data_IF_086621791455
#
_entry.id   IF_086621791455
#
_cell.length_a   1.000
_cell.length_b   1.000
_cell.length_c   1.000
_cell.angle_alpha   90.00
_cell.angle_beta   90.00
_cell.angle_gamma   90.00
#
_symmetry.space_group_name_H-M   'P 1'
#
loop_
_entity.id
_entity.type
_entity.pdbx_description
1 polymer ?
#
# COMPACT_ATOMS: atom_id res chain seq x y z
N UNK A 1 -4.73 2.02 -24.57
CA UNK A 1 -4.46 1.77 -23.38
C UNK A 1 -3.37 2.67 -23.28
N UNK A 2 -3.22 3.49 -22.14
CA UNK A 2 -2.34 4.19 -21.82
C UNK A 2 -1.75 3.89 -20.81
N UNK A 3 -0.71 2.84 -20.98
CA UNK A 3 0.21 2.60 -20.03
C UNK A 3 0.67 3.78 -18.92
N UNK A 4 0.43 3.61 -17.49
CA UNK A 4 0.75 4.46 -16.55
C UNK A 4 2.28 5.08 -16.51
N UNK A 5 2.77 6.21 -16.72
CA UNK A 5 4.28 6.52 -16.84
C UNK A 5 4.82 5.46 -15.70
N UNK A 6 6.06 4.77 -15.94
CA UNK A 6 6.55 4.22 -15.05
C UNK A 6 7.11 4.71 -13.98
N UNK A 7 7.27 5.30 -12.81
CA UNK A 7 7.90 6.06 -11.98
C UNK A 7 8.79 5.31 -11.09
N UNK A 8 9.96 5.08 -10.85
CA UNK A 8 10.88 4.77 -9.91
C UNK A 8 10.52 5.34 -8.45
N UNK A 9 10.40 4.31 -7.41
CA UNK A 9 9.93 4.73 -6.36
C UNK A 9 11.12 5.04 -5.54
N UNK A 10 11.72 4.28 -6.05
CA UNK A 10 13.49 4.60 -5.38
C UNK A 10 13.99 6.04 -5.34
N UNK A 11 13.82 6.78 -6.36
CA UNK A 11 13.64 7.93 -6.54
C UNK A 11 13.48 8.98 -5.49
N UNK A 12 12.06 8.48 -5.09
CA UNK A 12 11.43 9.35 -3.76
C UNK A 12 12.14 9.18 -2.37
N UNK A 13 13.16 7.84 -2.36
CA UNK A 13 14.01 8.09 -1.02
C UNK A 13 15.38 8.23 -1.53
N UNK A 14 15.44 8.80 -2.77
CA UNK A 14 16.79 9.76 -2.80
C UNK A 14 16.81 11.15 -2.66
N UNK A 15 15.83 11.69 -3.51
CA UNK A 15 15.56 13.35 -3.44
C UNK A 15 14.72 13.87 -2.48
N UNK A 16 14.19 13.12 -1.53
CA UNK A 16 13.45 13.46 -0.37
C UNK A 16 14.18 13.19 0.97
N UNK A 17 14.04 14.00 1.81
CA UNK A 17 14.29 13.90 3.31
C UNK A 17 13.57 12.62 3.86
N UNK A 18 12.68 12.89 4.06
CA UNK A 18 11.68 12.07 4.71
C UNK A 18 10.00 11.81 3.31
N UNK A 19 10.23 10.31 2.84
CA UNK A 19 8.99 9.83 2.22
C UNK A 19 7.87 9.60 2.99
N UNK A 20 6.77 10.20 2.56
CA UNK A 20 5.61 10.14 3.31
C UNK A 20 4.06 9.47 2.54
N UNK A 21 4.42 7.89 3.66
CA UNK A 21 3.54 7.41 3.00
C UNK A 21 2.23 7.04 3.65
N UNK A 22 1.28 6.52 2.73
CA UNK A 22 -0.42 6.18 2.91
C UNK A 22 0.04 4.65 3.19
N UNK A 23 -0.53 4.18 4.24
CA UNK A 23 -0.55 2.45 4.89
C UNK A 23 -1.39 1.75 3.76
N UNK A 24 -0.92 0.82 3.59
CA UNK A 24 -2.08 -0.41 2.77
C UNK A 24 -3.01 -0.80 4.65
N UNK A 25 -4.39 -0.39 4.03
CA UNK A 25 -5.39 -0.46 4.95
C UNK A 25 -6.80 -1.29 4.30
N UNK A 26 -7.26 -2.30 5.18
CA UNK A 26 -8.30 -3.39 4.17
C UNK A 26 -9.55 -2.36 4.69
N UNK A 27 -10.13 -2.24 2.88
CA UNK A 27 -11.18 -1.20 3.14
C UNK A 27 -11.24 0.51 3.15
N UNK A 28 -9.82 0.33 3.48
CA UNK A 28 -9.77 2.05 3.65
C UNK A 28 -8.83 2.78 2.81
N UNK A 29 -7.85 1.85 2.12
CA UNK A 29 -6.98 2.49 0.90
C UNK A 29 -7.10 2.25 0.00
N UNK A 30 -8.53 2.81 -0.60
CA UNK A 30 -8.73 2.77 -1.96
C UNK A 30 -8.64 3.66 -2.62
N UNK A 31 -9.46 3.47 -4.00
CA UNK A 31 -9.00 4.77 -4.95
C UNK A 31 -9.28 5.97 -4.17
N UNK A 32 -10.47 6.15 -4.09
CA UNK A 32 -10.84 7.37 -3.62
C UNK A 32 -9.89 8.17 -2.74
N UNK A 33 -9.41 7.43 -1.50
CA UNK A 33 -8.43 7.58 -0.50
C UNK A 33 -7.25 7.66 -0.52
N UNK A 34 -6.92 7.19 -1.57
CA UNK A 34 -5.37 7.02 -2.34
C UNK A 34 -5.33 8.66 -3.15
N UNK A 35 -6.40 9.25 -3.67
CA UNK A 35 -6.82 10.10 -4.89
C UNK A 35 -6.80 11.56 -3.17
N UNK A 36 -7.17 11.12 -2.49
CA UNK A 36 -7.42 12.35 -1.38
C UNK A 36 -6.18 12.50 -1.22
N UNK A 37 -5.39 11.18 -0.22
CA UNK A 37 -4.06 11.80 0.63
C UNK A 37 -3.37 12.49 -0.45
N UNK A 38 -2.80 11.80 -1.68
CA UNK A 38 -2.43 12.75 -2.36
C UNK A 38 -1.96 14.06 -2.87
N UNK A 39 -3.27 14.76 -2.59
CA UNK A 39 -3.31 16.23 -2.72
C UNK A 39 -3.22 16.53 -1.26
N UNK A 40 -2.48 16.34 -0.58
CA UNK A 40 -1.80 16.84 0.94
C UNK A 40 -0.76 15.93 1.10
N UNK A 41 -0.07 16.29 0.48
CA UNK A 41 1.80 15.81 0.27
C UNK A 41 1.98 14.43 0.91
N UNK A 42 1.04 13.24 0.63
CA UNK A 42 1.85 12.03 0.33
C UNK A 42 2.41 11.26 -0.38
N UNK A 43 3.63 11.22 -0.71
CA UNK A 43 4.28 11.17 -1.79
C UNK A 43 4.14 9.61 -2.20
N UNK A 44 3.66 8.48 -1.29
CA UNK A 44 3.45 7.37 -2.18
C UNK A 44 2.25 6.38 -1.30
N UNK A 45 1.34 5.66 -1.64
CA UNK A 45 0.08 5.30 -1.18
C UNK A 45 0.31 4.05 -1.66
N UNK A 46 -0.22 3.18 -1.22
CA UNK A 46 -0.35 1.68 -1.13
C UNK A 46 -2.11 0.87 -1.10
N UNK A 47 -2.13 0.29 -2.22
CA UNK A 47 -3.68 -0.41 -2.24
C UNK A 47 -4.10 -0.90 -0.73
N UNK A 48 -5.24 -1.27 -0.61
CA UNK A 48 -5.70 -2.14 0.35
C UNK A 48 -4.92 -3.53 0.27
N UNK A 49 -4.46 -4.60 1.30
CA UNK A 49 -4.01 -5.52 1.15
C UNK A 49 -5.26 -6.40 0.26
N UNK A 50 -4.56 -7.39 -0.89
CA UNK A 50 -5.07 -7.93 -1.93
C UNK A 50 -4.47 -9.52 -2.02
N UNK A 51 -5.95 -10.34 -2.01
CA UNK A 51 -4.91 -12.01 -2.09
C UNK A 51 -4.32 -11.95 -3.38
N UNK A 52 -3.17 -12.43 -3.66
CA UNK A 52 -2.33 -13.07 -4.69
C UNK A 52 -3.54 -13.61 -5.54
N UNK A 53 -3.81 -14.72 -5.16
CA UNK A 53 -4.39 -15.92 -5.17
C UNK A 53 -5.98 -15.54 -6.48
N UNK A 54 -6.53 -14.33 -5.99
CA UNK A 54 -7.62 -14.19 -6.06
C UNK A 54 -7.69 -12.99 -7.62
N UNK A 55 -6.54 -12.19 -7.96
CA UNK A 55 -6.16 -11.63 -8.90
C UNK A 55 -5.52 -12.48 -9.71
N UNK A 56 -4.95 -13.68 -9.52
CA UNK A 56 -4.49 -14.05 -10.77
C UNK A 56 -5.93 -15.29 -11.18
N UNK A 57 -6.53 -16.12 -10.14
CA UNK A 57 -7.86 -16.67 -10.50
C UNK A 57 -9.31 -16.15 -11.02
N UNK A 58 -9.31 -14.99 -10.80
CA UNK A 58 -11.19 -14.40 -11.21
C UNK A 58 -10.96 -12.86 -11.61
N UNK A 59 -11.54 -12.81 -13.15
CA UNK A 59 -11.23 -11.42 -13.46
C UNK A 59 -12.36 -10.55 -12.33
N UNK A 60 -13.23 -10.98 -12.05
CA UNK A 60 -14.68 -10.78 -11.43
C UNK A 60 -13.80 -10.17 -9.59
N UNK A 61 -13.27 -10.93 -9.56
CA UNK A 61 -12.27 -10.74 -8.24
C UNK A 61 -11.10 -9.49 -8.26
N UNK A 62 -10.40 -9.60 -9.50
CA UNK A 62 -9.90 -8.17 -10.12
C UNK A 62 -10.46 -6.84 -9.83
N UNK A 63 -11.43 -6.86 -10.58
CA UNK A 63 -12.31 -5.91 -10.97
C UNK A 63 -12.80 -5.42 -9.49
N UNK A 64 -13.03 -5.98 -8.51
CA UNK A 64 -13.87 -5.57 -7.16
C UNK A 64 -12.58 -5.43 -6.17
N UNK A 65 -11.53 -5.80 -6.44
CA UNK A 65 -10.24 -5.31 -5.59
C UNK A 65 -9.50 -4.41 -5.44
N UNK A 66 -9.05 -4.38 -7.16
CA UNK A 66 -8.62 -3.21 -7.89
C UNK A 66 -9.08 -2.22 -8.71
N UNK A 67 -8.56 -1.15 -8.61
CA UNK A 67 -9.36 0.26 -8.77
C UNK A 67 -8.13 1.07 -9.10
N UNK A 68 -7.87 1.38 -10.34
CA UNK A 68 -6.67 3.19 -10.54
C UNK A 68 -7.16 4.31 -11.64
N UNK A 69 -6.83 5.32 -11.23
CA UNK A 69 -6.57 6.10 -12.62
C UNK A 69 -5.36 6.22 -12.55
N UNK A 70 -5.40 7.76 -13.67
CA UNK A 70 -4.13 8.75 -14.18
C UNK A 70 -3.41 8.99 -12.80
N UNK A 71 -4.17 9.55 -11.73
CA UNK A 71 -3.72 10.80 -11.06
C UNK A 71 -3.19 9.28 -9.58
N UNK A 72 -3.37 7.96 -9.74
CA UNK A 72 -2.88 7.51 -8.93
C UNK A 72 -1.85 7.25 -8.90
N UNK A 73 -0.33 7.49 -9.25
CA UNK A 73 0.33 7.28 -9.49
C UNK A 73 1.98 8.44 -8.51
N UNK A 74 2.57 7.98 -7.55
CA UNK A 74 3.26 6.28 -7.17
C UNK A 74 2.34 5.83 -6.73
N UNK A 75 2.00 4.47 -7.18
CA UNK A 75 1.24 2.97 -6.22
C UNK A 75 2.14 1.92 -6.06
N UNK A 76 1.89 1.80 -4.58
CA UNK A 76 1.74 0.34 -4.20
C UNK A 76 0.83 -0.70 -4.25
N UNK A 77 1.22 -1.80 -4.89
CA UNK A 77 -0.35 -2.94 -4.88
C UNK A 77 0.22 -3.82 -3.44
N UNK A 78 -0.58 -3.76 -2.41
CA UNK A 78 -0.14 -4.97 -1.24
C UNK A 78 -0.93 -6.28 -1.30
N UNK A 79 -0.01 -7.33 -2.06
CA UNK A 79 -0.57 -8.60 -1.63
C UNK A 79 -0.34 -9.56 -0.12
N UNK A 80 -0.92 -10.36 -0.28
CA UNK A 80 -0.77 -11.54 0.71
C UNK A 80 -0.82 -12.57 -0.55
N UNK A 81 0.37 -13.12 -0.01
CA UNK A 81 0.53 -14.17 -0.96
C UNK A 81 1.42 -15.42 0.17
N UNK A 82 1.41 -16.64 -0.34
CA UNK A 82 2.55 -17.83 0.72
C UNK A 82 3.16 -18.40 -0.83
N UNK A 83 2.73 -18.52 -2.44
CA UNK A 83 3.18 -19.27 -3.22
C UNK A 83 3.88 -18.33 -4.30
N UNK A 84 4.92 -18.83 -5.08
CA UNK A 84 5.97 -18.03 -6.14
C UNK A 84 4.82 -17.64 -7.08
N UNK A 85 4.24 -18.37 -7.69
CA UNK A 85 3.26 -18.83 -8.87
C UNK A 85 2.29 -17.46 -8.48
N UNK A 86 1.86 -17.37 -7.30
CA UNK A 86 0.58 -16.77 -6.93
C UNK A 86 0.80 -15.41 -7.08
N UNK A 87 2.42 -14.95 -6.14
CA UNK A 87 3.30 -13.81 -6.04
C UNK A 87 3.43 -13.02 -7.61
N UNK A 88 3.87 -14.05 -7.98
CA UNK A 88 4.82 -13.34 -9.28
C UNK A 88 3.97 -13.35 -10.14
N UNK A 89 2.91 -13.88 -10.23
CA UNK A 89 1.52 -13.77 -11.62
C UNK A 89 0.35 -12.59 -11.40
N UNK A 90 0.25 -12.29 -9.89
CA UNK A 90 -0.99 -11.30 -9.41
C UNK A 90 0.39 -10.31 -9.85
N UNK A 91 1.64 -9.78 -9.71
CA UNK A 91 2.42 -8.84 -9.41
C UNK A 91 2.79 -8.43 -11.63
N UNK A 92 3.05 -9.46 -12.07
CA UNK A 92 3.25 -9.25 -13.78
C UNK A 92 1.85 -8.78 -13.95
N UNK A 93 0.81 -9.16 -13.38
CA UNK A 93 -0.69 -8.52 -14.23
C UNK A 93 -0.83 -6.89 -13.55
N UNK A 94 -0.60 -6.99 -12.55
CA UNK A 94 -1.04 -5.37 -12.28
C UNK A 94 0.42 -4.43 -12.14
N UNK A 95 1.70 -4.82 -12.74
CA UNK A 95 2.68 -4.20 -12.82
C UNK A 95 2.39 -2.82 -13.78
N UNK A 96 1.34 -2.79 -15.11
CA UNK A 96 1.12 -1.86 -16.00
C UNK A 96 0.64 -0.59 -15.40
N UNK A 97 -0.18 -1.07 -14.30
CA UNK A 97 -0.81 0.02 -13.62
C UNK A 97 -0.63 0.05 -12.43
N UNK A 98 0.77 0.12 -11.71
CA UNK A 98 1.33 0.47 -10.76
C UNK A 98 3.08 0.74 -10.44
N UNK A 99 3.30 0.91 -9.88
CA UNK A 99 5.01 1.32 -9.64
C UNK A 99 5.43 0.11 -9.01
N UNK A 100 5.12 -0.35 -7.95
CA UNK A 100 5.47 -2.04 -7.35
C UNK A 100 4.69 -2.49 -6.77
N UNK A 101 5.24 -3.32 -6.41
CA UNK A 101 4.27 -4.51 -5.32
C UNK A 101 4.71 -4.31 -3.77
N UNK A 102 4.28 -4.86 -3.08
CA UNK A 102 4.45 -5.26 -1.53
C UNK A 102 3.71 -6.27 -1.50
N UNK A 103 4.81 -7.59 -0.71
CA UNK A 103 4.37 -8.31 0.34
C UNK A 103 3.76 -8.45 1.62
N UNK A 104 2.93 -8.45 2.05
CA UNK A 104 2.25 -8.51 3.53
C UNK A 104 2.87 -9.47 4.45
N UNK A 105 4.01 -9.20 5.51
CA UNK A 105 4.59 -10.48 6.15
C UNK A 105 4.14 -9.65 7.79
N UNK A 106 3.09 -8.80 8.03
CA UNK A 106 2.98 -8.45 9.36
C UNK A 106 1.62 -8.16 9.78
N UNK A 107 0.65 -8.89 9.15
CA UNK A 107 -1.01 -8.76 9.08
C UNK A 107 -0.94 -10.08 10.54
N UNK A 108 -1.63 -9.95 11.38
CA UNK A 108 -1.97 -10.54 12.48
C UNK A 108 -3.43 -11.51 12.81
N UNK A 109 -4.28 -10.92 11.92
CA UNK A 109 -5.83 -11.38 11.70
C UNK A 109 -5.90 -12.80 11.95
N UNK A 110 -6.81 -13.09 12.28
CA UNK A 110 -6.94 -14.99 12.30
C UNK A 110 -6.96 -15.32 10.81
N UNK A 111 -8.04 -15.30 9.74
CA UNK A 111 -8.08 -15.52 8.54
C UNK A 111 -6.68 -15.77 7.73
N UNK A 112 -5.97 -14.42 7.81
CA UNK A 112 -4.84 -14.58 7.15
C UNK A 112 -3.76 -15.75 7.93
N UNK A 113 -3.43 -15.76 9.15
CA UNK A 113 -2.80 -16.64 9.75
C UNK A 113 -3.49 -18.14 9.21
N UNK A 114 -4.41 -18.36 9.20
CA UNK A 114 -5.36 -19.88 9.03
C UNK A 114 -4.97 -20.00 7.29
N UNK A 115 -4.39 -19.14 6.39
CA UNK A 115 -4.21 -19.17 5.48
C UNK A 115 -2.56 -19.18 4.93
N UNK A 116 -1.72 -19.46 6.47
CA UNK A 116 -0.08 -19.18 6.19
C UNK A 116 0.27 -17.73 5.55
N UNK A 117 -0.44 -16.49 5.80
CA UNK A 117 0.32 -15.05 5.51
C UNK A 117 0.28 -14.18 6.02
N UNK A 118 0.67 -13.20 5.69
CA UNK A 118 1.08 -12.69 7.10
C UNK A 118 2.18 -12.93 7.76
N UNK A 119 1.82 -12.24 9.03
CA UNK A 119 2.78 -12.76 10.16
C UNK A 119 3.28 -14.46 10.04
N UNK A 120 2.51 -15.14 9.63
CA UNK A 120 2.71 -16.39 9.92
C UNK A 120 3.49 -16.82 8.81
N UNK A 121 4.23 -15.90 7.81
CA UNK A 121 5.28 -15.95 7.07
C UNK A 121 6.33 -15.88 7.78
N UNK A 122 6.58 -14.85 8.79
CA UNK A 122 8.12 -15.27 9.79
C UNK A 122 8.44 -16.19 10.39
N UNK A 123 7.70 -17.01 10.72
CA UNK A 123 8.02 -18.61 10.98
C UNK A 123 8.81 -19.40 9.83
N UNK A 124 8.61 -19.05 8.95
CA UNK A 124 9.64 -19.61 7.38
C UNK A 124 10.14 -18.42 6.75
N UNK A 125 11.42 -17.55 7.33
CA UNK A 125 11.87 -16.80 6.23
C UNK A 125 12.01 -16.98 4.82
N UNK A 126 12.25 -18.18 4.71
CA UNK A 126 12.88 -18.44 3.28
C UNK A 126 11.90 -18.39 2.12
N UNK A 127 10.36 -18.90 2.20
CA UNK A 127 9.62 -18.24 1.62
C UNK A 127 9.55 -17.10 1.70
N UNK A 128 9.65 -16.57 2.03
CA UNK A 128 9.63 -14.82 1.76
C UNK A 128 10.80 -14.00 1.11
N UNK A 129 11.91 -15.05 0.96
CA UNK A 129 12.92 -14.87 0.51
C UNK A 129 12.85 -15.32 -1.29
N UNK A 130 12.46 -16.49 -1.40
CA UNK A 130 12.14 -17.04 -2.91
C UNK A 130 10.57 -16.18 -3.11
N UNK A 131 9.51 -15.63 -2.46
CA UNK A 131 8.55 -14.76 -3.02
C UNK A 131 9.57 -13.45 -3.92
N UNK A 132 10.27 -12.57 -3.32
CA UNK A 132 10.65 -11.55 -3.64
C UNK A 132 11.91 -12.03 -4.45
N UNK A 133 12.76 -12.78 -4.10
CA UNK A 133 13.95 -13.00 -5.22
C UNK A 133 13.22 -13.43 -7.04
N UNK A 134 12.01 -14.54 -6.70
CA UNK A 134 11.55 -14.13 -8.18
C UNK A 134 10.78 -13.46 -8.85
N UNK A 135 9.47 -12.63 -7.70
CA UNK A 135 9.50 -11.57 -8.48
C UNK A 135 10.68 -10.64 -9.20
N UNK A 136 11.71 -10.40 -8.31
CA UNK A 136 12.60 -9.23 -8.34
C UNK A 136 13.15 -10.22 -10.12
N UNK A 137 13.08 -11.37 -10.58
CA UNK A 137 13.92 -11.71 -11.26
C UNK A 137 13.19 -11.65 -12.79
N UNK A 138 11.91 -11.69 -12.09
CA UNK A 138 10.36 -11.45 -13.58
C UNK A 138 10.38 -10.22 -14.12
N UNK A 139 10.38 -9.16 -12.78
CA UNK A 139 9.64 -7.65 -13.06
C UNK A 139 10.51 -6.84 -13.16
N UNK A 140 11.00 -6.63 -14.90
CA UNK A 140 12.37 -5.40 -14.63
C UNK A 140 12.44 -4.31 -13.90
N UNK A 141 13.19 -3.78 -13.68
CA UNK A 141 13.51 -1.90 -13.03
C UNK A 141 12.54 -1.43 -14.01
N UNK A 142 12.71 -0.11 -13.56
CA UNK A 142 12.09 0.30 -12.63
C UNK A 142 11.15 0.11 -11.14
N UNK A 143 10.29 -1.07 -11.79
CA UNK A 143 9.40 -1.42 -10.71
C UNK A 143 9.76 -1.81 -9.03
N UNK A 144 9.19 -1.65 -8.66
CA UNK A 144 9.93 -1.99 -7.11
C UNK A 144 8.86 -3.22 -6.46
N UNK A 145 9.73 -3.94 -5.84
CA UNK A 145 9.12 -4.76 -5.13
C UNK A 145 9.69 -4.54 -3.34
N UNK A 146 8.63 -4.41 -2.35
CA UNK A 146 8.97 -4.12 -1.06
C UNK A 146 8.23 -5.13 -0.13
N UNK A 147 8.56 -5.29 1.03
CA UNK A 147 8.08 -6.26 1.93
C UNK A 147 7.55 -4.96 2.98
N UNK A 148 5.93 -5.33 3.64
CA UNK A 148 5.86 -4.93 5.12
C UNK A 148 6.04 -5.86 6.25
N UNK A 149 6.46 -5.78 7.52
CA UNK A 149 6.96 -6.60 8.22
C UNK A 149 6.27 -6.13 9.57
N UNK A 150 6.43 -6.96 10.95
CA UNK A 150 6.52 -6.27 12.23
C UNK A 150 8.18 -7.20 12.70
N UNK A 151 8.02 -6.69 13.78
CA UNK A 151 9.13 -6.76 14.65
C UNK A 151 8.92 -8.00 15.53
N UNK A 152 10.25 -8.70 15.61
CA UNK A 152 9.99 -10.25 16.35
C UNK A 152 10.29 -9.80 17.87
N UNK A 153 9.76 -10.85 18.99
CA UNK A 153 10.01 -10.43 20.28
C UNK A 153 11.89 -10.70 20.45
N UNK A 154 12.10 -11.62 19.56
CA UNK A 154 13.46 -11.33 19.35
C UNK A 154 13.92 -10.68 18.28
N UNK A 155 14.56 -9.33 18.50
CA UNK A 155 15.50 -8.44 17.65
C UNK A 155 16.21 -9.42 17.14
N UNK A 156 16.99 -10.06 16.86
CA UNK A 156 17.84 -10.91 15.81
C UNK A 156 17.31 -11.35 15.03
N UNK A 157 16.56 -11.82 15.35
CA UNK A 157 15.50 -12.69 14.13
C UNK A 157 15.25 -11.92 13.01
N UNK A 158 14.86 -10.56 13.84
CA UNK A 158 13.95 -9.19 13.08
C UNK A 158 15.18 -9.04 12.07
N UNK A 159 15.99 -8.78 12.52
CA UNK A 159 17.35 -8.24 11.95
C UNK A 159 18.00 -9.15 10.58
N UNK A 160 18.26 -10.38 11.03
CA UNK A 160 18.48 -11.52 9.87
C UNK A 160 17.49 -11.35 8.92
N UNK A 161 16.44 -11.64 9.18
CA UNK A 161 15.22 -11.25 8.52
C UNK A 161 15.73 -10.20 7.00
N UNK A 162 15.38 -8.28 7.84
CA UNK A 162 15.69 -7.76 7.05
C UNK A 162 16.92 -7.77 5.84
N UNK A 163 18.30 -8.33 6.45
CA UNK A 163 19.34 -8.39 6.23
C UNK A 163 19.11 -9.78 4.68
N UNK A 164 18.16 -10.44 4.87
CA UNK A 164 17.68 -11.57 3.98
C UNK A 164 16.97 -11.00 2.52
N UNK A 165 16.22 -10.30 3.37
CA UNK A 165 15.62 -9.45 2.36
C UNK A 165 16.19 -8.65 1.29
N UNK A 166 17.00 -7.46 2.14
CA UNK A 166 18.16 -7.07 1.15
C UNK A 166 18.86 -7.85 0.20
N UNK A 167 19.25 -8.83 0.51
CA UNK A 167 20.08 -9.97 -0.26
C UNK A 167 18.50 -10.03 -1.12
N UNK A 168 17.47 -10.41 -1.01
CA UNK A 168 16.39 -11.09 -2.15
C UNK A 168 16.36 -9.85 -2.97
N UNK A 169 16.71 -9.23 -2.98
CA UNK A 169 16.42 -7.24 -3.59
C UNK A 169 15.13 -6.63 -3.44
N UNK A 170 14.62 -6.93 -2.19
CA UNK A 170 13.44 -5.48 -1.87
C UNK A 170 14.08 -4.03 -2.38
N UNK A 171 13.28 -3.30 -3.03
CA UNK A 171 13.60 -2.11 -3.26
C UNK A 171 13.73 -1.05 -1.89
N UNK A 172 13.14 -1.70 -0.71
CA UNK A 172 13.02 -0.92 0.49
C UNK A 172 11.93 -2.08 1.56
N UNK A 173 11.96 -1.80 2.36
CA UNK A 173 11.64 -2.73 3.78
C UNK A 173 10.62 -1.36 4.74
N UNK A 174 9.55 -2.05 5.18
CA UNK A 174 8.60 -1.15 5.52
C UNK A 174 8.40 -1.80 6.85
N UNK A 175 8.92 -1.60 8.38
CA UNK A 175 9.15 -2.28 9.77
C UNK A 175 7.62 -1.57 10.33
N UNK A 176 6.77 -2.31 11.20
CA UNK A 176 5.82 -1.96 12.02
C UNK A 176 6.56 -2.25 12.97
N UNK A 177 7.00 -1.19 13.94
CA UNK A 177 7.57 -1.51 15.17
C UNK A 177 6.92 -1.84 16.33
N UNK A 178 6.10 -2.94 15.89
CA UNK A 178 5.15 -3.66 17.01
C UNK A 178 5.63 -5.32 17.03
N UNK A 179 5.68 -5.64 18.21
CA UNK A 179 5.53 -7.59 17.94
C UNK A 179 3.85 -7.74 17.66
N UNK A 180 3.55 -8.99 17.61
CA UNK A 180 2.35 -9.23 17.06
C UNK A 180 1.53 -9.26 18.47
N UNK A 181 1.82 -9.45 19.52
CA UNK A 181 1.41 -9.11 20.74
C UNK A 181 0.49 -7.39 21.12
N UNK A 182 1.17 -6.77 20.38
CA UNK A 182 1.30 -5.46 20.62
C UNK A 182 0.20 -4.81 19.76
N UNK A 183 -1.15 -4.95 20.03
CA UNK A 183 -2.00 -4.31 18.65
C UNK A 183 -2.21 -1.93 19.09
N UNK A 184 -1.96 -2.36 20.21
CA UNK A 184 -2.18 -0.67 20.50
C UNK A 184 -0.62 -0.32 21.53
N UNK A 185 -0.24 0.91 21.58
CA UNK A 185 0.56 1.68 22.67
C UNK A 185 1.85 2.27 22.01
N UNK A 186 3.21 2.34 22.55
CA UNK A 186 4.07 2.80 21.52
C UNK A 186 4.98 1.94 20.53
N UNK A 187 5.74 2.53 19.70
CA UNK A 187 6.64 1.67 19.14
C UNK A 187 7.84 1.04 19.73
N UNK A 188 8.39 0.62 19.40
CA UNK A 188 10.29 0.32 19.52
C UNK A 188 11.09 0.96 18.77
N UNK A 189 11.31 2.29 19.36
CA UNK A 189 12.20 3.02 18.11
C UNK A 189 13.62 2.47 17.76
N UNK A 190 14.16 1.90 19.63
CA UNK A 190 15.45 1.67 19.17
C UNK A 190 15.36 -0.03 18.06
N UNK A 191 14.37 -0.80 18.36
CA UNK A 191 14.58 -1.72 17.36
C UNK A 191 14.69 -1.23 16.35
N UNK A 192 13.79 -0.24 15.60
CA UNK A 192 13.77 0.60 14.29
C UNK A 192 14.47 0.75 14.17
N UNK A 193 15.80 1.51 14.98
CA UNK A 193 16.99 2.33 14.63
C UNK A 193 18.43 1.54 14.40
N UNK A 194 18.00 0.36 15.35
CA UNK A 194 18.95 -1.14 14.89
C UNK A 194 18.85 -1.56 13.75
N UNK A 195 17.35 -2.35 13.10
CA UNK A 195 17.44 -2.21 12.06
C UNK A 195 17.77 -1.74 10.98
N UNK A 196 17.55 -0.21 10.78
CA UNK A 196 17.58 1.05 9.91
C UNK A 196 19.37 0.93 10.07
N UNK A 197 20.11 0.49 10.83
CA UNK A 197 21.78 0.31 10.72
C UNK A 197 21.84 -0.94 10.46
N UNK A 198 21.29 -1.70 10.17
CA UNK A 198 21.57 -3.25 9.74
C UNK A 198 21.57 -3.46 8.15
N UNK A 199 21.29 -2.88 7.48
CA UNK A 199 20.37 -2.78 5.88
C UNK A 199 21.21 -1.47 5.66
N UNK A 200 21.46 -1.51 4.14
CA UNK A 200 21.64 -1.00 3.14
C UNK A 200 20.47 -0.16 2.42
N UNK A 201 19.20 -1.10 2.27
CA UNK A 201 18.13 -0.56 2.01
C UNK A 201 17.35 0.40 2.58
N UNK A 202 16.44 1.68 1.91
CA UNK A 202 15.72 2.14 2.59
C UNK A 202 14.44 1.62 3.60
N UNK A 203 14.85 1.97 5.05
CA UNK A 203 13.80 1.54 5.90
C UNK A 203 12.91 2.50 6.31
N UNK A 204 11.57 2.06 5.95
CA UNK A 204 10.12 2.98 6.50
C UNK A 204 9.27 2.16 7.45
N UNK A 205 9.39 3.62 8.73
CA UNK A 205 9.01 3.20 10.15
C UNK A 205 7.29 3.64 10.01
N UNK A 206 6.85 2.58 10.38
CA UNK A 206 5.18 2.46 10.57
C UNK A 206 4.65 2.22 11.98
N UNK A 207 3.46 2.92 12.92
CA UNK A 207 3.33 2.46 13.76
C UNK A 207 3.18 4.18 14.28
N UNK A 208 1.92 4.31 15.68
CA UNK A 208 1.71 5.40 16.43
C UNK A 208 1.70 6.45 16.15
N UNK A 209 1.86 6.93 14.43
CA UNK A 209 2.36 8.45 14.34
C UNK A 209 0.77 8.63 13.91
N UNK A 210 0.46 10.68 14.49
CA UNK A 210 -0.34 10.82 14.68
C UNK A 210 -0.10 12.43 13.72
N UNK A 211 0.33 13.44 13.93
CA UNK A 211 0.82 14.36 13.12
C UNK A 211 2.50 14.22 12.95
N UNK A 212 2.57 15.44 11.69
CA UNK A 212 3.64 15.49 10.96
C UNK A 212 5.00 15.63 11.85
N UNK A 213 5.28 16.47 12.95
CA UNK A 213 6.40 16.43 13.94
C UNK A 213 6.79 14.94 14.47
N UNK A 214 5.53 13.94 15.11
CA UNK A 214 5.78 12.50 15.39
C UNK A 214 6.78 12.09 14.23
N UNK A 215 6.40 11.83 12.96
CA UNK A 215 7.34 11.97 11.64
C UNK A 215 8.44 12.10 11.42
N UNK A 216 8.92 13.39 11.85
CA UNK A 216 10.37 13.82 11.89
C UNK A 216 10.94 13.74 13.40
N UNK A 217 10.27 13.71 13.77
CA UNK A 217 10.91 12.90 15.56
C UNK A 217 11.69 11.62 15.24
N UNK A 218 10.83 10.48 14.91
CA UNK A 218 10.85 9.57 14.59
C UNK A 218 12.34 9.33 13.65
N UNK A 219 11.66 10.04 12.67
CA UNK A 219 13.18 10.25 11.53
C UNK A 219 14.54 10.06 12.35
N UNK A 220 14.57 11.45 13.05
CA UNK A 220 15.81 12.08 13.63
C UNK A 220 16.64 10.85 14.99
N UNK A 221 15.31 10.13 15.28
CA UNK A 221 16.23 9.23 16.10
C UNK A 221 16.39 8.00 15.58
N UNK A 222 15.87 7.55 14.61
CA UNK A 222 15.72 6.36 14.04
C UNK A 222 17.15 5.94 13.05
N UNK A 223 16.80 7.42 11.90
CA UNK A 223 17.46 7.48 11.16
C UNK A 223 17.09 6.88 9.71
N UNK A 224 15.17 6.47 9.49
CA UNK A 224 14.23 5.74 8.11
C UNK A 224 14.59 7.06 7.57
N UNK A 225 14.64 6.03 6.38
CA UNK A 225 13.94 7.12 5.32
C UNK A 225 12.72 7.09 4.66
N UNK A 226 11.38 6.65 5.34
CA UNK A 226 10.11 7.27 5.06
C UNK A 226 9.72 6.69 6.29
N UNK A 227 8.36 7.18 6.17
CA UNK A 227 7.20 6.75 7.20
C UNK A 227 5.58 6.46 6.74
N UNK A 228 5.58 5.82 7.35
CA UNK A 228 4.07 4.73 6.40
C UNK A 228 3.05 5.40 7.97
N UNK A 229 1.94 5.82 7.56
CA UNK A 229 0.63 6.52 8.27
C UNK A 229 -0.33 5.38 7.97
N UNK A 230 -1.03 4.52 9.35
CA UNK A 230 -2.25 4.25 8.67
C UNK A 230 -3.16 4.44 9.16
N UNK A 231 -3.64 4.57 10.90
CA UNK A 231 -4.68 5.40 11.66
C UNK A 231 -4.78 6.84 11.36
N UNK A 232 -3.69 7.45 11.64
CA UNK A 232 -3.70 8.81 12.00
C UNK A 232 -3.62 9.59 10.61
N UNK A 233 -3.83 9.01 9.27
CA UNK A 233 -3.97 9.94 7.71
C UNK A 233 -5.56 9.69 8.06
N UNK A 234 -6.44 8.22 7.93
CA UNK A 234 -7.71 8.25 8.44
C UNK A 234 -8.49 9.66 9.23
N UNK A 235 -7.91 10.13 9.96
CA UNK A 235 -8.82 11.20 11.13
C UNK A 235 -8.23 12.14 10.65
N UNK A 236 -6.92 12.18 10.04
CA UNK A 236 -6.40 13.53 9.04
C UNK A 236 -6.06 12.93 8.16
N UNK A 237 -6.82 13.24 6.63
CA UNK A 237 -6.06 13.13 5.44
C UNK A 237 -4.85 13.99 5.54
N UNK A 238 -4.72 15.17 5.65
CA UNK A 238 -3.98 16.52 5.75
C UNK A 238 -2.47 16.24 6.55
N UNK A 239 -2.71 15.31 7.03
CA UNK A 239 -1.23 14.71 8.27
C UNK A 239 -0.04 15.62 7.80
N UNK A 240 0.23 15.06 6.60
CA UNK A 240 1.49 15.69 5.72
C UNK A 240 1.70 16.77 5.35
N UNK A 241 0.52 17.70 5.85
CA UNK A 241 0.88 19.16 5.45
C UNK A 241 1.08 19.91 6.64
N UNK A 242 1.42 19.47 8.06
CA UNK A 242 1.70 19.87 9.30
C UNK A 242 0.47 20.10 9.66
N UNK A 243 -0.74 20.40 9.31
CA UNK A 243 -2.33 20.70 10.47
C UNK A 243 -2.67 19.57 10.99
N UNK A 244 -3.16 20.11 12.42
CA UNK A 244 -3.55 19.09 13.47
C UNK A 244 -5.05 17.88 13.09
N UNK A 245 -5.67 18.87 12.40
CA UNK A 245 -7.07 18.37 12.01
C UNK A 245 -7.73 18.37 10.74
N UNK A 246 -8.35 17.53 10.05
CA UNK A 246 -8.96 18.00 8.55
C UNK A 246 -9.75 19.02 8.71
N UNK A 247 -9.67 19.89 7.56
CA UNK A 247 -10.64 20.69 7.34
C UNK A 247 -11.75 20.50 6.69
N UNK A 248 -12.79 21.26 6.26
CA UNK A 248 -14.18 21.57 5.31
C UNK A 248 -13.92 20.73 3.85
N UNK A 249 -12.76 21.71 3.41
CA UNK A 249 -12.20 21.70 2.19
C UNK A 249 -11.86 20.37 2.08
N UNK A 250 -10.92 19.24 3.06
CA UNK A 250 -11.08 17.34 2.72
C UNK A 250 -11.74 17.22 2.48
N UNK A 251 -13.01 17.74 3.65
CA UNK A 251 -13.99 16.79 3.33
C UNK A 251 -15.14 17.15 2.67
N UNK A 252 -15.27 18.38 1.48
CA UNK A 252 -15.50 18.71 0.70
C UNK A 252 -15.04 18.01 -0.36
N UNK A 253 -13.81 17.72 -0.70
CA UNK A 253 -12.60 17.25 -1.48
C UNK A 253 -12.83 15.82 -1.89
N UNK A 254 -13.53 14.53 -0.69
CA UNK A 254 -13.51 13.76 -0.63
C UNK A 254 -14.77 13.19 -0.81
N UNK A 255 -16.13 14.49 -1.32
CA UNK A 255 -17.26 13.74 -1.74
C UNK A 255 -16.82 13.99 -3.27
N UNK A 256 -16.33 14.97 -3.57
CA UNK A 256 -16.21 15.28 -5.58
C UNK A 256 -15.43 13.83 -5.53
N UNK A 257 -14.06 13.35 -4.79
CA UNK A 257 -13.42 12.57 -5.48
C UNK A 257 -14.11 11.16 -5.38
N UNK A 258 -15.41 11.12 -4.68
CA UNK A 258 -15.83 9.70 -4.45
C UNK A 258 -16.82 9.98 -5.86
N UNK A 259 -17.30 11.01 -6.14
CA UNK A 259 -18.68 11.05 -6.87
C UNK A 259 -17.69 11.47 -8.38
N UNK A 260 -16.36 11.46 -8.75
CA UNK A 260 -15.76 11.74 -9.61
C UNK A 260 -14.37 10.84 -10.01
N UNK A 261 -13.91 10.12 -9.74
CA UNK A 261 -12.79 9.31 -9.77
C UNK A 261 -12.93 7.77 -10.15
N UNK A 262 -14.03 7.27 -10.31
CA UNK A 262 -14.46 6.29 -11.11
C UNK A 262 -15.49 6.67 -12.36
N UNK A 263 -15.61 7.40 -12.62
CA UNK A 263 -16.39 8.34 -14.14
C UNK A 263 -15.50 7.80 -15.50
N UNK A 264 -16.41 6.87 -16.22
CA UNK A 264 -15.90 7.20 -17.68
C UNK A 264 -16.42 8.53 -18.03
N UNK A 265 -16.11 8.48 -19.68
CA UNK A 265 -16.04 10.19 -20.18
C UNK A 265 -17.44 9.77 -21.23
N UNK A 266 -18.03 8.95 -20.57
CA UNK A 266 -19.81 8.86 -21.33
C UNK A 266 -20.26 9.04 -20.15
N UNK A 267 -20.07 8.78 -18.85
CA UNK A 267 -21.23 8.81 -17.47
C UNK A 267 -20.66 10.81 -17.08
N UNK A 268 -19.70 10.99 -17.21
CA UNK A 268 -19.07 12.29 -17.04
C UNK A 268 -19.71 13.65 -18.51
N UNK A 269 -19.75 12.77 -19.03
CA UNK A 269 -20.78 13.64 -20.40
C UNK A 269 -22.21 13.80 -20.25
N UNK A 270 -22.81 12.68 -20.57
CA UNK A 270 -24.38 12.26 -19.74
C UNK A 270 -24.22 12.61 -18.25
N UNK A 271 -23.29 13.40 -16.92
CA UNK A 271 -24.09 13.94 -16.15
C UNK A 271 -23.85 15.90 -15.88
N UNK A 272 -22.89 15.99 -17.65
CA UNK A 272 -22.96 17.54 -17.69
C UNK A 272 -24.14 17.80 -18.68
N UNK A 273 -24.38 16.71 -19.62
CA UNK A 273 -25.50 16.93 -21.02
C UNK A 273 -26.89 17.58 -20.06
N UNK A 274 -26.81 16.72 -18.69
CA UNK A 274 -28.39 17.05 -18.24
C UNK A 274 -28.21 18.83 -17.05
N UNK A 275 -27.12 18.89 -17.40
CA UNK A 275 -27.00 20.53 -16.86
C UNK A 275 -28.00 21.60 -17.36
N UNK A 276 -29.15 21.70 -17.89
CA UNK A 276 -30.32 21.92 -18.76
C UNK A 276 -30.70 22.46 -17.53
N UNK A 277 -31.24 22.20 -16.83
CA UNK A 277 -32.01 22.78 -15.45
C UNK A 277 -30.90 22.78 -14.05
N UNK A 278 -30.12 23.99 -14.42
CA UNK A 278 -29.42 24.33 -13.37
C UNK A 278 -28.87 24.09 -12.07
N UNK A 279 -28.94 22.60 -11.50
CA UNK A 279 -28.24 21.95 -10.97
C UNK A 279 -27.93 20.45 -11.83
N UNK A 280 -26.56 20.23 -11.46
CA UNK A 280 -26.24 18.38 -12.33
C UNK A 280 -26.81 17.82 -11.33
N UNK A 281 -27.36 17.04 -11.84
CA UNK A 281 -28.29 15.60 -10.64
C UNK A 281 -26.87 14.39 -10.65
N UNK A 282 -26.96 14.51 -9.00
CA UNK A 282 -25.77 13.94 -8.83
C UNK A 282 -26.43 12.37 -8.59
N UNK A 283 -25.59 11.41 -8.60
CA UNK A 283 -26.18 10.23 -8.46
C UNK A 283 -26.28 9.75 -6.78
N UNK A 284 -27.12 9.38 -6.05
CA UNK A 284 -27.79 9.36 -4.55
C UNK A 284 -26.42 8.08 -3.54
N UNK A 285 -25.46 7.44 -5.09
CA UNK A 285 -24.55 6.72 -4.36
C UNK A 285 -22.66 6.51 -5.58
N UNK A 286 -22.02 7.04 -4.97
CA UNK A 286 -20.97 7.20 -5.77
C UNK A 286 -20.44 5.55 -6.28
N UNK A 287 -20.08 6.11 -7.45
CA UNK A 287 -19.76 4.34 -8.43
C UNK A 287 -18.86 4.09 -7.73
N UNK A 288 -18.49 2.59 -7.48
CA UNK A 288 -17.47 1.39 -6.99
C UNK A 288 -17.06 2.01 -5.74
N UNK A 289 -18.11 2.48 -4.57
CA UNK A 289 -17.65 2.46 -3.57
C UNK A 289 -19.07 2.11 -2.70
N UNK A 290 -18.75 1.20 -1.67
CA UNK A 290 -19.66 1.03 -0.52
C UNK A 290 -20.24 1.97 0.60
N UNK A 291 -21.56 1.85 1.07
CA UNK A 291 -21.68 2.93 2.02
C UNK A 291 -20.67 2.68 3.49
N UNK A 292 -20.46 1.40 3.56
CA UNK A 292 -19.83 1.41 5.10
C UNK A 292 -17.90 2.18 4.51
N UNK A 293 -17.20 2.33 3.26
CA UNK A 293 -15.76 3.07 2.80
C UNK A 293 -16.43 4.40 2.86
N UNK A 294 -17.74 4.76 2.48
CA UNK A 294 -17.62 6.28 2.40
C UNK A 294 -17.94 6.63 3.42
N UNK A 295 -18.92 6.30 4.11
CA UNK A 295 -18.97 7.08 5.75
C UNK A 295 -17.94 6.98 6.68
N UNK A 296 -17.58 5.29 6.99
CA UNK A 296 -16.48 5.20 7.49
C UNK A 296 -15.06 6.48 7.84
N UNK A 297 -15.06 7.03 6.52
CA UNK A 297 -13.93 7.77 6.13
C UNK A 297 -14.11 9.08 7.10
N UNK A 298 -15.42 9.71 6.49
CA UNK A 298 -15.68 10.77 6.77
C UNK A 298 -16.35 10.44 8.57
N UNK A 299 -16.68 9.51 9.30
CA UNK A 299 -16.51 9.61 10.88
C UNK A 299 -15.40 9.49 10.91
N UNK A 300 -14.14 9.29 10.34
CA UNK A 300 -12.69 9.47 11.05
C UNK A 300 -12.47 10.75 10.72
N UNK A 301 -12.92 10.98 9.77
CA UNK A 301 -12.36 13.09 9.28
C UNK A 301 -13.21 14.10 10.02
N UNK A 302 -14.71 13.83 10.44
CA UNK A 302 -15.35 14.55 11.10
C UNK A 302 -15.16 14.17 12.65
N UNK A 303 -14.45 13.72 13.34
CA UNK A 303 -14.36 13.27 14.69
C UNK A 303 -13.77 14.30 15.67
N UNK A 304 -13.42 15.37 14.77
CA UNK A 304 -12.72 16.70 15.36
C UNK A 304 -13.36 17.80 15.07
N UNK A 305 -13.95 17.49 13.98
CA UNK A 305 -15.07 18.65 13.77
C UNK A 305 -16.56 18.81 14.24
N UNK A 306 -16.93 17.46 14.15
CA UNK A 306 -18.38 17.58 14.86
C UNK A 306 -18.27 17.60 16.46
N UNK A 307 -19.80 18.22 16.85
CA UNK A 307 -19.84 17.99 18.10
C UNK A 307 -20.31 17.02 19.09
N UNK A 308 -20.46 16.59 19.88
CA UNK A 308 -20.94 15.30 21.05
C UNK A 308 -22.21 14.73 19.82
N UNK A 309 -23.38 15.73 20.53
CA UNK A 309 -24.56 15.73 19.53
C UNK A 309 -24.77 14.73 18.31
N UNK A 310 -23.56 15.61 17.38
CA UNK A 310 -23.68 15.56 16.09
C UNK A 310 -23.30 14.41 15.89
N UNK A 311 -21.58 13.92 16.43
CA UNK A 311 -21.21 12.51 16.24
C UNK A 311 -22.09 11.10 16.14
N UNK A 312 -23.24 11.13 17.51
CA UNK A 312 -24.54 10.31 17.87
C UNK A 312 -25.29 10.05 16.86
N UNK A 313 -25.73 10.90 16.30
CA UNK A 313 -26.37 11.52 14.50
C UNK A 313 -25.66 10.50 13.84
N UNK A 314 -24.75 11.37 13.23
CA UNK A 314 -23.92 11.36 11.98
C UNK A 314 -23.25 9.66 11.86
N UNK A 315 -22.54 9.37 12.73
CA UNK A 315 -22.10 7.96 13.29
C UNK A 315 -23.46 6.87 12.88
N UNK A 316 -24.30 7.27 12.92
CA UNK A 316 -25.85 6.13 13.03
C UNK A 316 -25.93 6.18 12.09
N UNK A 317 -25.99 6.99 10.83
CA UNK A 317 -26.52 7.08 9.31
C UNK A 317 -26.48 6.11 8.46
N UNK A 318 -27.34 5.83 8.28
CA UNK A 318 -27.35 3.94 7.15
C UNK A 318 -27.39 4.43 5.72
N UNK A 319 -27.60 5.86 5.16
CA UNK A 319 -27.73 5.82 4.34
C UNK A 319 -27.21 6.89 3.01
N UNK A 320 -26.77 7.28 2.18
CA UNK A 320 -25.46 7.86 1.17
C UNK A 320 -26.53 9.01 1.52
N UNK A 321 -27.50 9.36 0.97
CA UNK A 321 -28.27 10.85 1.13
C UNK A 321 -28.62 11.28 2.68
N UNK A 322 -29.00 10.75 3.36
CA UNK A 322 -28.77 10.82 5.26
C UNK A 322 -27.46 11.77 5.01
N UNK A 323 -26.58 10.71 4.95
CA UNK A 323 -25.03 11.31 4.83
C UNK A 323 -25.17 13.34 4.28
N UNK A 324 -25.08 13.30 3.10
CA UNK A 324 -25.37 14.02 2.21
C UNK A 324 -25.76 15.44 2.85
N UNK A 325 -27.83 14.72 3.49
CA UNK A 325 -28.18 16.02 3.72
C UNK A 325 -27.59 16.52 5.17
N UNK A 326 -27.00 15.52 6.19
CA UNK A 326 -26.72 15.66 7.11
C UNK A 326 -25.40 17.42 6.76
N UNK A 327 -24.52 16.72 6.21
CA UNK A 327 -23.30 17.58 5.56
C UNK A 327 -23.73 19.04 5.21
N UNK A 328 -24.76 19.15 4.22
CA UNK A 328 -25.38 19.55 3.38
C UNK A 328 -25.85 20.79 4.74
N UNK A 329 -26.93 20.38 5.26
CA UNK A 329 -27.43 21.21 6.84
C UNK A 329 -26.81 21.50 7.56
N UNK A 330 -25.51 20.73 7.75
CA UNK A 330 -24.92 21.17 9.01
C UNK A 330 -23.45 22.17 8.53
N UNK A 331 -23.26 22.22 7.07
CA UNK A 331 -21.35 22.75 6.54
C UNK A 331 -21.72 23.52 4.96
N UNK A 332 -22.81 23.04 4.95
CA UNK A 332 -23.01 23.86 3.08
C UNK A 332 -22.03 22.94 2.53
N UNK A 333 -21.81 21.65 2.55
CA UNK A 333 -20.88 20.75 1.85
C UNK A 333 -22.01 19.66 1.27
N UNK A 334 -21.71 19.44 -0.47
CA UNK A 334 -22.58 19.16 -1.25
C UNK A 334 -21.54 18.15 -2.24
N UNK A 335 -21.61 17.14 -2.79
CA UNK A 335 -20.87 16.26 -4.06
C UNK A 335 -20.92 17.47 -5.08
N UNK A 336 -19.68 17.50 -6.05
CA UNK A 336 -19.45 18.76 -6.77
C UNK A 336 -18.89 17.89 -8.24
N UNK A 337 -19.61 17.82 -9.54
CA UNK A 337 -18.95 17.15 -10.76
C UNK A 337 -18.22 18.27 -11.16
N UNK A 338 -16.72 17.97 -11.14
CA UNK A 338 -15.50 18.60 -12.30
C UNK A 338 -14.92 18.78 -12.83
N UNK A 339 -14.67 19.79 -13.89
CA UNK A 339 -14.10 19.32 -14.88
C UNK A 339 -12.44 19.26 -14.81
N UNK A 340 -12.16 18.25 -14.00
CA UNK A 340 -10.67 18.23 -13.65
C UNK A 340 -10.32 17.13 -14.46
N UNK A 341 -9.13 16.77 -15.30
CA UNK A 341 -8.90 15.85 -16.35
C UNK A 341 -7.95 14.60 -15.46
N UNK A 342 -7.75 15.12 -14.70
CA UNK A 342 -7.17 14.34 -13.24
C UNK A 342 -8.34 12.82 -13.17
N UNK A 343 -9.92 13.13 -13.36
CA UNK A 343 -10.30 11.87 -12.76
C UNK A 343 -11.62 11.26 -14.11
N UNK A 344 -11.35 11.62 -14.96
CA UNK A 344 -12.28 11.74 -16.18
C UNK A 344 -11.38 9.77 -16.71
N UNK A 345 -10.52 9.31 -16.17
CA UNK A 345 -9.95 8.06 -16.82
C UNK A 345 -10.05 7.13 -15.93
N UNK A 346 -10.54 5.95 -15.49
CA UNK A 346 -10.49 5.09 -14.57
C UNK A 346 -10.04 4.27 -15.36
N UNK A 347 -9.24 3.40 -15.26
CA UNK A 347 -9.03 1.96 -16.12
C UNK A 347 -9.34 0.44 -15.60
N UNK A 348 -10.49 -0.02 -16.10
CA UNK A 348 -10.78 -1.50 -15.48
C UNK A 348 -9.58 -1.93 -16.08
N UNK A 349 -8.92 -2.78 -15.76
CA UNK A 349 -7.80 -4.46 -16.16
C UNK A 349 -8.64 -5.21 -16.97
N UNK A 350 -9.26 -5.06 -18.06
CA UNK A 350 -10.21 -5.93 -19.28
C UNK A 350 -8.78 -6.36 -19.93
N UNK A 351 -7.91 -7.49 -18.91
CA UNK A 351 -6.85 -8.16 -19.46
C UNK A 351 -7.39 -9.37 -19.81
N UNK A 352 -7.33 -10.06 -20.89
CA UNK A 352 -7.40 -11.43 -21.10
C UNK A 352 -6.19 -11.54 -20.72
N UNK A 353 -5.32 -12.64 -19.47
CA UNK A 353 -4.34 -13.09 -19.24
C UNK A 353 -4.16 -14.44 -19.67
N UNK A 354 -4.56 -14.46 -21.08
CA UNK A 354 -3.90 -16.22 -21.43
C UNK A 354 -2.84 -16.77 -21.28
N UNK A 355 -2.04 -15.63 -20.55
CA UNK A 355 -0.36 -16.49 -20.25
C UNK A 355 -0.87 -17.02 -19.00
N UNK A 356 -1.52 -16.99 -18.58
CA UNK A 356 -1.67 -17.31 -16.82
C UNK A 356 -1.44 -18.78 -16.53
N UNK A 357 -1.92 -19.36 -17.65
CA UNK A 357 -1.45 -21.07 -17.10
C UNK A 357 -0.13 -20.90 -17.33
N UNK A 358 0.65 -20.72 -18.57
CA UNK A 358 2.03 -21.01 -19.20
C UNK A 358 2.72 -20.60 -17.72
N UNK A 359 2.50 -19.49 -17.02
CA UNK A 359 3.11 -18.65 -16.27
C UNK A 359 2.91 -19.86 -14.82
N UNK A 360 2.08 -20.01 -14.42
CA UNK A 360 1.66 -21.07 -13.86
C UNK A 360 2.42 -22.43 -13.98
N UNK A 361 2.46 -22.68 -15.59
CA UNK A 361 3.36 -23.95 -15.57
C UNK A 361 5.14 -23.52 -15.58
N UNK A 362 5.61 -22.68 -15.99
CA UNK A 362 7.11 -22.49 -15.51
C UNK A 362 7.44 -22.24 -14.57
N UNK A 363 6.23 -21.22 -13.39
CA UNK A 363 7.01 -20.89 -11.91
C UNK A 363 6.56 -22.40 -11.50
N UNK A 364 5.48 -23.46 -11.90
CA UNK A 364 5.23 -24.77 -11.08
C UNK A 364 6.46 -25.53 -11.18
N UNK A 365 7.21 -25.43 -12.41
CA UNK A 365 8.53 -26.54 -12.36
C UNK A 365 9.52 -26.12 -11.66
N UNK A 366 9.36 -24.82 -10.77
CA UNK A 366 10.12 -24.39 -10.27
C UNK A 366 9.96 -24.91 -8.43
N UNK A 367 9.01 -25.97 -8.24
CA UNK A 367 8.48 -26.59 -6.79
C UNK A 367 10.06 -26.69 -6.53
N UNK A 368 10.12 -25.70 -5.65
CA UNK A 368 11.38 -26.00 -4.54
C UNK A 368 11.77 -27.12 -4.36
N UNK A 369 12.82 -27.18 -4.58
CA UNK A 369 14.05 -28.74 -4.34
C UNK A 369 13.70 -28.84 -2.65
N UNK A 370 13.42 -30.33 -2.59
CA UNK A 370 13.30 -31.06 -0.94
C UNK A 370 14.94 -30.47 0.06
N UNK A 371 14.51 -29.45 0.57
CA UNK A 371 15.49 -29.33 1.58
C UNK A 371 17.16 -29.08 1.66
N UNK A 372 17.81 -27.74 0.65
CA UNK A 372 18.79 -27.46 1.52
C UNK A 372 18.08 -26.37 2.61
N UNK A 373 18.07 -27.24 4.18
CA UNK A 373 17.70 -26.28 5.15
C UNK A 373 18.50 -25.18 5.68
N UNK A 374 18.59 -23.71 5.60
CA UNK A 374 19.52 -22.99 5.52
C UNK A 374 19.45 -22.93 7.04
N UNK A 375 20.41 -23.44 7.18
CA UNK A 375 21.12 -23.88 8.88
C UNK A 375 21.92 -22.80 9.18
N UNK A 376 21.48 -21.56 8.81
CA UNK A 376 22.01 -20.07 9.42
C UNK A 376 22.16 -20.04 10.86
N UNK A 377 23.53 -20.64 11.93
CA UNK A 377 23.53 -20.18 12.99
C UNK A 377 24.64 -19.13 13.07
N UNK A 378 24.17 -18.18 13.49
CA UNK A 378 24.93 -16.83 13.71
C UNK A 378 25.56 -16.58 14.97
N UNK A 379 25.76 -17.91 15.68
CA UNK A 379 27.25 -18.09 16.84
C UNK A 379 28.41 -18.53 16.39
N UNK A 380 27.98 -19.31 15.01
CA UNK A 380 29.51 -20.12 14.28
C UNK A 380 29.94 -19.71 13.08
N UNK A 381 28.82 -19.03 12.34
CA UNK A 381 29.79 -18.27 10.95
C UNK A 381 30.45 -17.43 11.16
N UNK A 382 31.76 -16.84 10.91
CA UNK A 382 32.31 -15.47 10.78
C UNK A 382 32.13 -15.11 9.00
N UNK A 383 31.19 -14.80 8.28
CA UNK A 383 30.22 -14.30 7.66
C UNK A 383 30.51 -15.41 6.08
N UNK A 384 31.69 -16.31 6.11
CA UNK A 384 31.71 -16.95 5.09
C UNK A 384 30.80 -18.04 4.32
N UNK A 385 29.81 -18.37 5.27
CA UNK A 385 28.88 -19.20 4.63
C UNK A 385 28.38 -18.72 3.18
N UNK A 386 28.23 -17.66 3.20
CA UNK A 386 27.59 -16.75 1.53
C UNK A 386 28.04 -16.68 0.92
N UNK A 387 29.58 -16.60 1.19
CA UNK A 387 31.15 -16.31 -0.18
C UNK A 387 31.49 -17.67 -0.15
N UNK A 388 31.28 -18.76 0.13
CA UNK A 388 30.87 -19.87 -0.36
C UNK A 388 30.15 -20.44 -1.23
N UNK A 389 28.66 -19.74 -1.05
CA UNK A 389 27.89 -19.83 -2.26
C UNK A 389 27.75 -18.62 -3.76
N UNK A 390 29.03 -18.49 -4.05
CA UNK A 390 29.52 -17.89 -5.00
C UNK A 390 30.24 -19.01 -5.61
N UNK A 391 29.52 -19.55 -6.39
CA UNK A 391 30.40 -20.09 -7.70
C UNK A 391 30.37 -19.44 -8.05
N UNK A 392 31.65 -18.97 -8.55
CA UNK A 392 32.52 -19.11 -9.78
C UNK A 392 32.14 -19.50 -10.95
N UNK A 393 30.94 -19.09 -11.92
CA UNK A 393 30.91 -19.05 -13.21
C UNK A 393 29.55 -18.29 -13.44
N UNK A 394 29.87 -17.33 -14.49
CA UNK A 394 28.69 -16.43 -15.00
C UNK A 394 27.98 -15.60 -14.20
N UNK A 395 28.35 -14.38 -13.50
CA UNK A 395 27.86 -13.35 -13.57
C UNK A 395 28.44 -12.00 -13.12
N UNK A 396 29.15 -11.73 -14.37
CA UNK A 396 29.88 -10.27 -14.53
C UNK A 396 29.11 -8.80 -14.47
N UNK A 397 28.81 -8.85 -12.96
CA UNK A 397 28.25 -7.60 -12.28
C UNK A 397 29.15 -6.62 -11.64
N UNK A 398 30.24 -6.46 -11.53
CA UNK A 398 31.23 -6.21 -10.85
C UNK A 398 31.88 -4.49 -11.70
N UNK A 399 31.06 -4.82 -12.59
CA UNK A 399 31.51 -3.20 -13.63
C UNK A 399 31.09 -1.63 -13.79
N UNK A 400 29.83 -1.74 -12.50
CA UNK A 400 29.09 -0.70 -12.88
C UNK A 400 29.36 0.35 -11.63
N UNK A 401 30.58 0.12 -10.91
CA UNK A 401 30.86 1.37 -10.50
C UNK A 401 32.30 1.89 -10.12
N UNK A 402 32.83 1.70 -11.49
CA UNK A 402 34.16 2.62 -11.47
C UNK A 402 34.16 3.10 -13.15
N UNK A 403 33.79 4.01 -12.88
CA UNK A 403 34.70 5.98 -13.43
C UNK A 403 33.95 6.51 -13.67
#
# INVERSE_FOLDING_TARGET
MELKAQFDILELFETKDLVKICAPMVRYSKLQFRNLVKLYDCDLVFSPMILADSICKSEKARNNEFTTNSADTPLVIQFAANTVHDFVGASYLVAPHCNGVDLNCGCPQRWARDMNVGCEMLKNPQVIYDLVRQCRNTINKPFSVSVKTRIMKDLNKTIDIARQLEHSGVSFLTVHSRTLDENTGPINEDALQLISKSVKIPIVGNGGLSNLDDCSALQEKTNIRGVMVANGILTNPEIFTGVDKTSLQCVQKWLDICYNSTLTISEYNNLINKKTTLNVNIPEKPYNLTFQCFHHHLVFMMEKILTRRQKRVFNNLKKFKDVLFFLEDNFNIRPRIFNNETFLKYNIIDIDYSDREKMYNTLKEFEIPEYTKCEYNSLNSDGKYFTSKLEEADCDWCDIFND
#
